data_IF_566682290876
#
_entry.id   IF_566682290876
#
_cell.length_a   1.000
_cell.length_b   1.000
_cell.length_c   1.000
_cell.angle_alpha   90.00
_cell.angle_beta   90.00
_cell.angle_gamma   90.00
#
_symmetry.space_group_name_H-M   'P 1'
#
loop_
_entity.id
_entity.type
_entity.pdbx_description
1 polymer ?
#
# COMPACT_ATOMS: atom_id res chain seq x y z
N UNK A 1 33.38 -1.55 69.41
CA UNK A 1 34.35 -1.63 68.25
C UNK A 1 33.41 -0.86 67.33
N UNK A 2 33.99 0.24 67.08
CA UNK A 2 33.78 1.48 66.15
C UNK A 2 31.71 1.64 65.76
N UNK A 3 31.61 2.46 66.00
CA UNK A 3 31.25 4.28 65.61
C UNK A 3 30.71 3.79 64.60
N UNK A 4 29.27 4.73 63.99
CA UNK A 4 29.30 6.19 64.98
C UNK A 4 28.04 6.73 64.60
N UNK A 5 26.79 7.10 64.97
CA UNK A 5 26.07 8.32 64.83
C UNK A 5 25.04 9.15 64.08
N UNK A 6 24.14 9.27 64.45
CA UNK A 6 22.93 10.28 64.33
C UNK A 6 23.58 11.50 63.74
N UNK A 7 22.57 12.23 63.09
CA UNK A 7 21.38 12.55 63.74
C UNK A 7 20.96 14.00 62.61
N UNK A 8 19.78 13.79 62.14
CA UNK A 8 18.64 15.58 61.77
C UNK A 8 19.46 17.03 61.52
N UNK A 9 18.89 17.39 60.07
CA UNK A 9 18.69 19.13 60.85
C UNK A 9 18.08 19.61 58.81
N UNK A 10 16.68 19.69 59.13
CA UNK A 10 16.45 20.69 58.30
C UNK A 10 17.14 22.67 58.74
N UNK A 11 17.23 23.08 57.63
CA UNK A 11 17.19 24.39 57.41
C UNK A 11 16.62 25.12 56.68
N UNK A 12 16.31 26.68 56.82
CA UNK A 12 15.34 27.50 56.25
C UNK A 12 16.08 28.24 54.93
N UNK A 13 15.41 28.64 53.94
CA UNK A 13 15.20 30.48 53.68
C UNK A 13 15.92 31.11 52.83
N UNK A 14 16.02 30.90 51.80
CA UNK A 14 16.31 32.90 51.25
C UNK A 14 15.27 33.47 50.43
N UNK A 15 14.40 34.22 50.57
CA UNK A 15 13.34 35.20 50.01
C UNK A 15 14.37 35.64 48.54
N UNK A 16 13.77 36.19 47.59
CA UNK A 16 13.00 37.16 46.98
C UNK A 16 12.74 37.12 45.38
N UNK A 17 11.65 37.90 45.41
CA UNK A 17 10.95 38.49 44.33
C UNK A 17 10.40 38.03 42.78
N UNK A 18 8.80 38.26 43.24
CA UNK A 18 7.98 38.14 42.03
C UNK A 18 8.35 39.15 41.03
N UNK A 19 8.21 38.74 39.84
CA UNK A 19 8.15 39.04 38.25
C UNK A 19 7.02 38.52 37.86
N UNK A 20 5.80 38.89 37.56
CA UNK A 20 4.81 38.72 36.49
C UNK A 20 5.61 38.96 34.94
N UNK A 21 5.51 37.94 34.26
CA UNK A 21 5.73 38.15 32.50
C UNK A 21 4.27 36.76 31.87
N UNK A 22 3.86 37.26 31.28
CA UNK A 22 3.00 36.54 29.99
C UNK A 22 3.11 35.34 29.70
N UNK A 23 2.17 34.63 29.54
CA UNK A 23 2.64 33.23 28.57
C UNK A 23 2.51 33.73 27.27
N UNK A 24 3.63 33.74 26.34
CA UNK A 24 3.41 33.41 24.88
C UNK A 24 4.29 32.15 24.71
N UNK A 25 3.34 31.18 23.89
CA UNK A 25 3.14 30.64 23.23
C UNK A 25 4.66 29.81 23.04
N UNK A 26 4.78 28.70 23.24
CA UNK A 26 6.18 27.79 23.26
C UNK A 26 5.39 27.18 22.26
N UNK A 27 5.88 26.94 20.98
CA UNK A 27 5.82 26.33 19.67
C UNK A 27 6.63 25.25 19.97
N UNK A 28 6.28 23.87 20.44
CA UNK A 28 7.25 22.88 20.20
C UNK A 28 7.82 22.77 19.14
N UNK A 29 9.39 22.88 18.57
CA UNK A 29 10.31 22.16 17.32
C UNK A 29 10.23 20.90 17.67
N UNK A 30 9.09 20.27 17.04
CA UNK A 30 8.94 19.21 16.51
C UNK A 30 10.30 18.66 15.73
N UNK A 31 11.20 17.90 15.85
CA UNK A 31 12.48 16.87 15.31
C UNK A 31 11.92 16.04 14.60
N UNK A 32 12.26 16.35 12.90
CA UNK A 32 12.19 15.82 11.92
C UNK A 32 12.92 14.26 11.44
N UNK A 33 12.47 13.41 12.00
CA UNK A 33 13.81 12.41 11.90
C UNK A 33 13.68 11.74 10.66
N UNK A 34 14.87 12.09 10.08
CA UNK A 34 15.57 11.68 8.31
C UNK A 34 16.02 10.40 8.94
N UNK A 35 15.67 9.49 7.72
CA UNK A 35 16.37 8.10 7.70
C UNK A 35 18.02 8.57 7.42
N UNK A 36 19.21 7.79 7.28
CA UNK A 36 20.48 7.83 6.78
C UNK A 36 20.28 7.95 5.23
N UNK A 37 19.36 7.81 4.38
CA UNK A 37 19.28 8.19 3.26
C UNK A 37 18.44 9.72 3.00
N UNK A 38 18.52 10.42 4.51
CA UNK A 38 17.80 11.77 4.22
C UNK A 38 16.30 11.35 3.78
N UNK A 39 15.37 10.29 4.04
CA UNK A 39 13.72 10.04 3.85
C UNK A 39 13.39 10.24 4.98
N UNK A 40 11.93 11.27 4.69
CA UNK A 40 11.47 12.01 5.92
C UNK A 40 10.64 10.62 6.52
N UNK A 41 10.63 10.08 7.51
CA UNK A 41 9.40 9.49 7.84
C UNK A 41 8.23 10.39 8.66
N UNK A 42 6.75 9.24 7.83
CA UNK A 42 5.73 10.42 7.75
C UNK A 42 4.87 10.24 9.13
N UNK A 43 4.76 11.88 9.72
CA UNK A 43 3.97 11.92 10.92
C UNK A 43 2.93 11.37 10.88
N UNK A 44 2.31 10.87 12.23
CA UNK A 44 0.85 10.16 12.59
C UNK A 44 0.18 11.80 12.64
N UNK A 45 -1.03 11.82 12.19
CA UNK A 45 -2.19 12.18 12.69
C UNK A 45 -3.57 11.44 13.65
N UNK A 46 -3.19 12.83 15.01
CA UNK A 46 -3.71 12.43 15.83
C UNK A 46 -5.42 12.36 15.90
N UNK A 47 -5.58 13.39 15.52
CA UNK A 47 -6.97 13.72 14.87
C UNK A 47 -7.94 12.74 13.88
N UNK A 48 -6.59 12.18 13.22
CA UNK A 48 -7.61 10.53 12.20
C UNK A 48 -7.25 9.60 13.43
N UNK A 49 -6.72 9.31 14.75
CA UNK A 49 -6.34 8.35 15.81
C UNK A 49 -5.12 7.66 15.02
N UNK A 50 -4.10 8.18 14.28
CA UNK A 50 -3.12 7.51 13.86
C UNK A 50 -2.50 7.75 15.06
N UNK A 51 -1.05 7.15 15.68
CA UNK A 51 0.58 7.28 16.70
C UNK A 51 0.94 6.47 16.04
N UNK A 52 2.12 6.64 16.37
CA UNK A 52 3.60 5.21 16.69
C UNK A 52 3.23 4.43 17.59
N UNK A 53 3.66 3.25 16.79
CA UNK A 53 4.21 2.12 17.87
C UNK A 53 5.39 2.53 18.25
N UNK A 54 5.49 1.18 19.22
CA UNK A 54 6.80 1.19 20.15
C UNK A 54 8.01 0.87 18.80
N UNK A 55 9.05 1.91 18.65
CA UNK A 55 10.27 1.13 17.84
C UNK A 55 9.90 1.56 16.58
N UNK A 56 8.94 1.98 16.10
CA UNK A 56 8.14 1.97 15.03
C UNK A 56 9.28 2.75 13.58
N UNK A 57 9.99 3.71 14.45
CA UNK A 57 10.95 4.35 13.49
C UNK A 57 12.31 3.23 13.00
N UNK A 58 12.55 2.71 13.78
CA UNK A 58 13.80 1.46 14.08
C UNK A 58 13.29 0.87 13.46
N UNK A 59 12.21 -0.01 13.39
CA UNK A 59 11.94 -0.82 12.38
C UNK A 59 11.41 -0.85 11.09
N UNK A 60 11.05 0.94 10.91
CA UNK A 60 11.01 1.60 9.42
C UNK A 60 12.39 1.62 8.35
N UNK A 61 13.34 1.80 9.47
CA UNK A 61 14.82 1.71 8.63
C UNK A 61 15.32 0.13 8.49
N UNK A 62 14.98 -0.47 9.14
CA UNK A 62 15.33 -2.23 9.01
C UNK A 62 14.71 -2.57 7.72
N UNK A 63 13.46 -2.61 7.49
CA UNK A 63 12.67 -3.56 6.63
C UNK A 63 13.38 -3.30 5.49
N UNK A 64 13.08 -2.24 5.04
CA UNK A 64 13.79 -2.08 3.39
C UNK A 64 15.16 -2.59 3.14
N UNK A 65 16.35 -2.68 4.22
CA UNK A 65 17.38 -3.61 4.17
C UNK A 65 17.01 -4.81 4.06
N UNK A 66 16.39 -5.45 4.82
CA UNK A 66 15.87 -6.51 4.89
C UNK A 66 15.26 -7.32 3.09
N UNK A 67 14.45 -6.26 2.97
CA UNK A 67 13.64 -6.80 1.95
C UNK A 67 14.88 -6.73 0.59
N UNK A 68 16.03 -5.61 0.72
CA UNK A 68 16.87 -5.20 0.01
C UNK A 68 17.74 -6.79 -0.53
N UNK A 69 18.23 -7.33 1.02
CA UNK A 69 19.60 -8.47 0.94
C UNK A 69 18.12 -9.93 0.28
N UNK A 70 17.12 -9.77 0.46
CA UNK A 70 16.15 -11.09 -0.07
C UNK A 70 16.15 -10.51 -1.57
N UNK A 71 16.65 -9.80 -1.70
CA UNK A 71 16.10 -9.36 -3.39
C UNK A 71 17.43 -9.87 -4.32
N UNK A 72 18.83 -9.26 -3.38
CA UNK A 72 20.25 -9.86 -3.43
C UNK A 72 20.36 -11.09 -4.09
N UNK A 73 19.79 -12.20 -2.78
CA UNK A 73 19.94 -13.26 -2.68
C UNK A 73 19.13 -13.49 -4.10
N UNK A 74 18.05 -13.41 -4.01
CA UNK A 74 16.97 -13.67 -5.24
C UNK A 74 17.39 -14.19 -6.73
N UNK A 75 17.67 -12.80 -6.86
CA UNK A 75 18.81 -12.47 -8.21
C UNK A 75 20.16 -12.27 -8.46
N UNK A 76 20.86 -13.27 -7.59
CA UNK A 76 22.55 -13.30 -7.34
C UNK A 76 22.76 -13.92 -8.80
N UNK A 77 21.69 -14.08 -9.74
CA UNK A 77 22.37 -14.99 -11.29
C UNK A 77 22.71 -14.06 -12.10
N UNK A 78 22.02 -12.47 -11.79
CA UNK A 78 22.54 -11.29 -12.97
C UNK A 78 21.18 -11.65 -13.68
N UNK A 79 19.80 -11.90 -12.96
CA UNK A 79 18.39 -11.80 -13.73
C UNK A 79 18.33 -10.19 -13.72
N UNK A 80 17.37 -9.86 -14.33
CA UNK A 80 16.51 -8.34 -13.96
C UNK A 80 16.02 -8.60 -12.67
N UNK A 81 16.15 -7.27 -11.59
CA UNK A 81 15.57 -6.96 -10.41
C UNK A 81 14.53 -6.90 -10.87
N UNK A 82 13.23 -8.13 -10.37
CA UNK A 82 11.86 -7.93 -9.76
C UNK A 82 11.82 -7.48 -8.60
N UNK A 83 10.34 -6.85 -8.21
CA UNK A 83 9.51 -6.42 -7.26
C UNK A 83 10.24 -7.55 -6.02
N UNK A 84 10.13 -6.90 -5.18
CA UNK A 84 10.02 -7.75 -3.80
C UNK A 84 8.96 -8.98 -3.51
N UNK A 85 7.51 -8.35 -4.01
CA UNK A 85 6.26 -8.84 -3.89
C UNK A 85 5.82 -7.72 -4.94
N UNK A 86 4.36 -9.42 -5.40
CA UNK A 86 4.16 -8.82 -7.00
C UNK A 86 5.04 -8.63 -7.99
N UNK A 87 5.92 -9.63 -8.09
CA UNK A 87 7.07 -9.58 -9.23
C UNK A 87 6.72 -10.59 -10.73
N UNK A 88 5.31 -11.26 -10.54
CA UNK A 88 4.04 -11.34 -11.44
C UNK A 88 3.65 -10.87 -11.95
N UNK A 89 3.49 -10.37 -13.10
CA UNK A 89 2.30 -9.78 -14.16
C UNK A 89 1.59 -10.38 -14.68
N UNK A 90 -0.28 -9.97 -14.62
CA UNK A 90 -0.67 -10.89 -15.43
C UNK A 90 -1.02 -9.73 -16.58
N UNK A 91 -1.05 -8.06 -16.84
CA UNK A 91 -1.06 -7.70 -17.86
C UNK A 91 -1.17 -5.81 -17.07
N UNK A 92 -0.74 -4.96 -18.09
CA UNK A 92 -1.18 -3.70 -18.03
C UNK A 92 -1.76 -2.93 -19.06
N UNK A 93 -2.84 -2.67 -18.86
CA UNK A 93 -4.34 -2.10 -19.25
C UNK A 93 -4.50 -1.16 -18.91
N UNK A 94 -4.79 -0.15 -19.87
CA UNK A 94 -5.52 0.98 -20.30
C UNK A 94 -7.24 1.02 -19.63
N UNK A 95 -7.42 2.27 -18.83
CA UNK A 95 -8.79 2.21 -18.47
C UNK A 95 -8.94 3.85 -18.09
N UNK A 96 -10.16 4.02 -18.28
CA UNK A 96 -10.58 6.11 -17.77
C UNK A 96 -11.31 5.30 -16.44
N UNK A 97 -10.75 6.37 -15.40
CA UNK A 97 -11.56 6.72 -13.84
C UNK A 97 -12.40 7.51 -14.36
N UNK A 98 -13.95 7.48 -14.05
CA UNK A 98 -14.85 8.14 -14.06
C UNK A 98 -15.52 9.09 -12.75
N UNK A 99 -15.55 9.75 -11.75
CA UNK A 99 -16.43 10.30 -10.83
C UNK A 99 -17.70 9.95 -11.55
N UNK A 100 -18.15 9.60 -10.38
CA UNK A 100 -19.83 9.82 -10.50
C UNK A 100 -20.26 10.80 -10.34
N UNK A 101 -21.25 11.11 -11.11
CA UNK A 101 -22.17 12.76 -11.13
C UNK A 101 -23.22 12.91 -9.74
N UNK A 102 -22.88 12.03 -9.21
CA UNK A 102 -24.61 12.14 -8.00
C UNK A 102 -23.41 11.62 -6.65
N UNK A 103 -22.29 11.61 -7.04
CA UNK A 103 -21.16 11.56 -5.67
C UNK A 103 -22.02 12.36 -4.41
N UNK A 104 -21.68 11.75 -3.58
CA UNK A 104 -21.57 12.37 -1.76
C UNK A 104 -21.14 13.73 -1.93
N UNK A 105 -21.33 14.64 -1.23
CA UNK A 105 -20.18 15.86 -1.30
C UNK A 105 -19.59 16.15 -0.34
N UNK A 106 -19.32 14.78 0.74
CA UNK A 106 -18.65 14.20 1.92
C UNK A 106 -17.34 13.83 1.07
N UNK A 107 -17.84 12.87 0.08
CA UNK A 107 -16.71 11.72 -0.39
C UNK A 107 -16.17 12.66 -1.55
N UNK A 108 -16.67 14.01 -1.91
CA UNK A 108 -15.96 14.60 -3.24
C UNK A 108 -15.00 15.25 -2.98
N UNK A 109 -13.55 14.72 -2.84
CA UNK A 109 -12.08 15.13 -2.49
C UNK A 109 -11.45 15.21 -3.29
N UNK A 110 -10.15 15.94 -3.31
CA UNK A 110 -9.12 15.23 -4.45
C UNK A 110 -9.73 14.70 -5.62
N UNK A 111 -9.37 13.51 -6.22
CA UNK A 111 -9.28 12.76 -7.74
C UNK A 111 -10.79 12.66 -7.61
N UNK A 112 -11.18 12.32 -6.37
CA UNK A 112 -12.86 12.00 -6.34
C UNK A 112 -14.30 13.60 -6.57
N UNK A 113 -13.33 14.66 -7.07
CA UNK A 113 -13.81 15.70 -7.30
C UNK A 113 -15.02 15.41 -8.14
N UNK A 114 -16.36 16.01 -8.22
CA UNK A 114 -17.28 16.27 -9.00
C UNK A 114 -17.08 16.24 -10.15
N UNK A 115 -17.09 15.95 -11.48
CA UNK A 115 -16.82 16.03 -12.65
C UNK A 115 -15.40 15.62 -13.44
N UNK A 116 -14.26 14.90 -12.48
CA UNK A 116 -12.95 14.30 -12.63
C UNK A 116 -13.34 12.98 -13.41
N UNK A 117 -12.74 13.28 -14.38
CA UNK A 117 -11.99 11.97 -15.29
C UNK A 117 -10.84 11.56 -15.67
N UNK A 118 -10.07 10.56 -15.52
CA UNK A 118 -8.78 10.00 -15.90
C UNK A 118 -8.53 8.86 -16.75
N UNK A 119 -7.40 9.45 -17.27
CA UNK A 119 -7.24 8.06 -17.83
C UNK A 119 -6.33 7.23 -16.96
N UNK A 120 -6.42 6.39 -16.79
CA UNK A 120 -5.60 5.10 -15.60
C UNK A 120 -4.43 3.96 -16.50
N UNK A 121 -3.92 3.53 -15.60
CA UNK A 121 -2.93 2.42 -16.03
C UNK A 121 -3.30 1.23 -15.10
N UNK A 122 -3.86 0.17 -15.32
CA UNK A 122 -4.08 -0.74 -14.54
C UNK A 122 -3.02 -1.74 -14.35
N UNK A 123 -2.38 -2.40 -13.70
CA UNK A 123 -1.45 -3.45 -13.76
C UNK A 123 -2.17 -4.84 -12.32
N UNK A 124 -2.09 -6.08 -12.86
CA UNK A 124 -2.30 -7.25 -11.84
C UNK A 124 -1.17 -7.62 -11.66
N UNK A 125 -1.65 -8.57 -10.83
CA UNK A 125 -0.16 -9.66 -10.46
C UNK A 125 -0.51 -10.36 -9.39
N UNK A 126 0.45 -11.23 -8.61
CA UNK A 126 0.02 -12.20 -7.62
C UNK A 126 1.57 -11.42 -7.12
N UNK A 127 0.85 -11.73 -5.48
CA UNK A 127 1.71 -11.13 -4.46
C UNK A 127 3.27 -12.30 -3.85
N UNK A 128 2.99 -13.31 -4.52
CA UNK A 128 4.30 -14.16 -4.45
C UNK A 128 5.52 -13.78 -4.71
N UNK A 129 6.10 -13.15 -3.87
CA UNK A 129 8.19 -13.02 -4.41
C UNK A 129 8.43 -14.09 -5.79
N UNK A 130 8.07 -15.35 -6.15
CA UNK A 130 8.60 -15.98 -6.61
C UNK A 130 7.81 -15.71 -8.08
N UNK A 131 8.79 -14.93 -9.22
CA UNK A 131 7.81 -14.78 -10.20
C UNK A 131 7.43 -16.15 -11.39
N UNK A 132 7.55 -17.10 -11.04
CA UNK A 132 7.73 -18.19 -11.95
C UNK A 132 6.31 -19.17 -11.08
N UNK A 133 5.84 -18.44 -10.11
CA UNK A 133 4.76 -19.22 -9.46
C UNK A 133 3.49 -19.74 -10.19
N UNK A 134 3.46 -20.97 -10.81
CA UNK A 134 1.96 -21.02 -11.48
C UNK A 134 0.45 -20.05 -10.55
N UNK A 135 -0.12 -19.87 -11.55
CA UNK A 135 -1.31 -18.71 -11.04
C UNK A 135 -2.51 -19.76 -10.31
N UNK A 136 -2.25 -21.28 -10.20
CA UNK A 136 -3.37 -22.41 -10.01
C UNK A 136 -3.20 -22.46 -8.21
N UNK A 137 -1.65 -21.58 -8.11
CA UNK A 137 -1.74 -21.81 -6.41
C UNK A 137 -2.38 -20.64 -6.06
N UNK A 138 -3.05 -20.75 -4.69
CA UNK A 138 -3.49 -19.95 -3.81
C UNK A 138 -2.61 -18.78 -3.66
N UNK A 139 -2.83 -17.35 -3.57
CA UNK A 139 -1.81 -16.58 -3.48
C UNK A 139 -2.68 -15.14 -3.41
N UNK A 140 -2.13 -14.14 -2.51
CA UNK A 140 -2.76 -12.76 -3.11
C UNK A 140 -2.80 -12.50 -4.81
N UNK A 141 -3.65 -11.71 -4.74
CA UNK A 141 -3.96 -10.71 -6.25
C UNK A 141 -3.82 -9.21 -5.85
N UNK A 142 -2.68 -7.99 -6.62
CA UNK A 142 -2.70 -7.13 -6.56
C UNK A 142 -3.67 -6.61 -8.04
N UNK A 143 -3.88 -5.54 -7.77
CA UNK A 143 -4.32 -4.41 -8.28
C UNK A 143 -4.02 -3.17 -8.17
N UNK A 144 -3.10 -2.43 -9.12
CA UNK A 144 -2.31 -1.59 -8.61
C UNK A 144 -2.85 -0.25 -9.76
N UNK A 145 -3.60 0.85 -8.93
CA UNK A 145 -4.43 1.77 -10.52
C UNK A 145 -3.52 3.17 -10.47
N UNK A 146 -3.02 3.54 -11.45
CA UNK A 146 -2.00 4.86 -11.77
C UNK A 146 -3.01 5.59 -12.41
N UNK A 147 -3.45 6.89 -12.36
CA UNK A 147 -4.27 7.80 -12.42
C UNK A 147 -3.22 8.67 -13.07
N UNK A 148 -3.78 9.10 -14.74
CA UNK A 148 -2.92 10.22 -15.44
C UNK A 148 -3.62 11.54 -15.30
N UNK A 149 -2.38 12.73 -15.35
CA UNK A 149 -3.14 13.44 -15.60
C UNK A 149 -3.94 14.49 -14.54
N UNK A 150 -3.18 13.91 -13.18
CA UNK A 150 -3.60 14.29 -11.84
C UNK A 150 -3.02 15.60 -11.99
N UNK A 151 -4.09 16.90 -11.61
CA UNK A 151 -3.09 18.21 -11.67
C UNK A 151 -2.81 18.07 -9.96
N UNK A 152 -2.04 19.10 -9.14
CA UNK A 152 -1.81 19.65 -7.73
C UNK A 152 -0.79 18.68 -7.60
N UNK A 153 0.35 19.36 -6.19
CA UNK A 153 1.21 18.98 -6.07
C UNK A 153 0.90 17.86 -5.06
N UNK A 154 1.91 16.53 -5.27
CA UNK A 154 1.92 15.16 -4.84
C UNK A 154 2.51 15.30 -3.49
N UNK A 155 1.90 14.45 -2.81
CA UNK A 155 3.23 14.00 -1.21
C UNK A 155 4.33 13.26 -0.71
N UNK A 156 4.32 12.63 -2.64
CA UNK A 156 5.50 11.94 -1.97
C UNK A 156 6.47 12.99 -2.51
N UNK A 157 7.59 13.78 -1.81
CA UNK A 157 8.93 14.43 -2.38
C UNK A 157 9.08 14.63 -3.56
N UNK A 158 9.79 13.47 -3.69
CA UNK A 158 10.60 13.37 -5.16
C UNK A 158 10.24 12.97 -6.26
N UNK A 159 8.71 13.02 -6.19
CA UNK A 159 7.47 13.16 -7.31
C UNK A 159 6.15 13.91 -7.41
N UNK A 160 6.54 15.15 -6.12
CA UNK A 160 5.71 16.25 -5.93
C UNK A 160 4.94 16.97 -6.85
N UNK A 161 6.07 16.79 -8.39
CA UNK A 161 5.53 17.77 -9.29
C UNK A 161 4.80 17.09 -10.48
N UNK A 162 4.70 15.47 -10.11
CA UNK A 162 4.49 14.51 -11.10
C UNK A 162 2.97 14.77 -11.18
N UNK A 163 1.87 14.33 -11.92
CA UNK A 163 0.83 14.59 -12.45
C UNK A 163 0.22 13.24 -12.47
N UNK A 164 0.76 12.38 -11.73
CA UNK A 164 -0.14 10.84 -11.54
C UNK A 164 -0.40 10.59 -10.02
N UNK A 165 -1.37 9.87 -9.82
CA UNK A 165 -1.94 9.29 -8.97
C UNK A 165 -1.66 8.26 -8.43
N UNK A 166 -1.63 6.85 -7.58
CA UNK A 166 -1.98 5.82 -7.44
C UNK A 166 -3.06 5.30 -6.42
N UNK A 167 -3.16 4.20 -6.82
CA UNK A 167 -4.00 3.17 -6.01
C UNK A 167 -3.61 1.73 -6.12
N UNK A 168 -3.16 1.33 -4.64
CA UNK A 168 -2.48 0.25 -4.39
C UNK A 168 -3.53 -1.09 -3.68
N UNK A 169 -4.17 -1.51 -4.16
CA UNK A 169 -4.89 -2.95 -3.43
C UNK A 169 -4.75 -4.49 -3.92
N UNK A 170 -5.42 -4.72 -3.06
CA UNK A 170 -5.10 -6.69 -3.14
C UNK A 170 -6.64 -7.15 -2.98
N UNK A 171 -7.07 -8.48 -3.14
CA UNK A 171 -8.20 -8.80 -3.36
C UNK A 171 -8.38 -9.60 -1.92
N UNK A 172 -7.88 -8.66 -1.22
CA UNK A 172 -8.66 -8.87 0.46
C UNK A 172 -9.14 -8.05 1.71
N UNK A 173 -9.87 -7.80 2.03
CA UNK A 173 -10.22 -6.58 2.46
C UNK A 173 -9.61 -6.24 4.08
N UNK A 174 -8.88 -6.91 4.53
CA UNK A 174 -7.71 -6.40 5.56
C UNK A 174 -6.55 -6.49 5.29
N UNK A 175 -5.41 -6.28 6.33
CA UNK A 175 -3.78 -6.56 6.23
C UNK A 175 -3.78 -8.15 7.06
N UNK A 176 -2.68 -8.54 6.86
CA UNK A 176 -2.41 -9.72 7.91
C UNK A 176 -1.42 -8.96 9.35
N UNK A 177 -0.80 -7.62 9.19
CA UNK A 177 -0.31 -7.37 10.24
C UNK A 177 -0.92 -5.51 10.72
N UNK A 178 -0.67 -5.72 11.41
CA UNK A 178 -0.72 -4.15 12.33
C UNK A 178 0.74 -3.41 12.91
N UNK A 179 1.03 -3.74 13.60
CA UNK A 179 2.25 -3.65 14.32
C UNK A 179 3.95 -3.76 13.29
N UNK A 180 4.25 -2.70 12.93
CA UNK A 180 5.64 -3.11 12.69
C UNK A 180 6.77 -4.10 12.97
N UNK A 181 6.74 -3.87 13.80
CA UNK A 181 7.89 -5.23 14.79
C UNK A 181 7.66 -7.01 14.14
N UNK A 182 5.89 -6.96 14.44
CA UNK A 182 5.47 -8.34 13.85
C UNK A 182 5.65 -8.46 12.57
N UNK A 183 5.79 -7.26 11.60
CA UNK A 183 5.93 -7.36 10.17
C UNK A 183 7.14 -7.52 9.72
N UNK A 184 7.90 -7.13 10.56
CA UNK A 184 9.37 -7.00 10.56
C UNK A 184 10.00 -8.49 11.01
N UNK A 185 9.27 -8.88 11.95
CA UNK A 185 9.42 -10.45 12.14
C UNK A 185 9.06 -11.11 11.49
N UNK A 186 7.83 -11.45 10.72
CA UNK A 186 7.14 -11.71 9.58
C UNK A 186 8.35 -11.92 8.57
N UNK A 187 8.78 -11.00 7.80
CA UNK A 187 9.57 -10.63 6.66
C UNK A 187 11.18 -11.28 6.82
N UNK A 188 11.81 -11.30 8.12
CA UNK A 188 12.91 -11.73 8.64
C UNK A 188 12.94 -13.07 7.90
N UNK A 189 11.61 -13.68 8.77
CA UNK A 189 10.90 -15.59 8.73
C UNK A 189 10.67 -16.31 7.36
N UNK A 190 9.87 -14.79 6.40
CA UNK A 190 8.88 -15.58 5.40
C UNK A 190 10.16 -16.14 4.29
N UNK A 191 11.41 -15.47 3.76
CA UNK A 191 12.07 -16.02 2.93
C UNK A 191 12.73 -17.82 3.40
N UNK A 192 12.76 -18.22 4.47
CA UNK A 192 13.09 -19.25 4.88
C UNK A 192 12.43 -20.35 4.56
N UNK A 193 13.61 -21.25 3.65
CA UNK A 193 13.18 -22.68 2.98
C UNK A 193 12.49 -23.70 3.93
N UNK A 194 12.84 -23.24 5.12
CA UNK A 194 12.17 -24.58 6.26
C UNK A 194 10.99 -24.28 6.85
N UNK A 195 10.46 -25.48 6.92
CA UNK A 195 8.75 -25.61 7.75
C UNK A 195 8.95 -24.71 9.10
N UNK A 196 10.21 -24.63 10.01
CA UNK A 196 10.34 -23.88 11.10
C UNK A 196 10.42 -22.71 11.07
N UNK A 197 11.41 -21.77 9.52
CA UNK A 197 10.91 -20.47 9.74
C UNK A 197 10.16 -19.99 9.27
N UNK A 198 8.83 -21.21 8.12
CA UNK A 198 7.20 -20.45 8.14
C UNK A 198 6.85 -20.84 8.89
N UNK A 199 6.89 -21.17 9.62
CA UNK A 199 5.93 -20.87 11.40
C UNK A 199 6.38 -19.94 12.35
N UNK A 200 7.32 -19.85 12.05
CA UNK A 200 8.04 -18.09 12.78
C UNK A 200 7.20 -17.14 11.94
N UNK A 201 6.98 -17.24 10.82
CA UNK A 201 6.49 -16.48 10.23
C UNK A 201 5.22 -15.83 10.78
N UNK A 202 4.77 -17.01 10.72
CA UNK A 202 3.65 -16.81 10.99
C UNK A 202 2.93 -16.59 12.15
N UNK A 203 3.66 -17.36 12.77
CA UNK A 203 3.57 -16.94 14.80
C UNK A 203 4.00 -15.80 15.05
N UNK A 204 4.88 -14.80 14.49
CA UNK A 204 5.25 -13.21 14.84
C UNK A 204 3.91 -12.48 14.32
N UNK A 205 3.03 -12.54 13.46
CA UNK A 205 1.87 -11.96 12.87
C UNK A 205 0.41 -11.94 14.17
N UNK A 206 0.64 -13.21 15.18
CA UNK A 206 -0.33 -13.46 15.83
C UNK A 206 -1.52 -14.24 15.19
N UNK A 207 -2.45 -15.06 16.56
CA UNK A 207 -3.10 -16.20 15.39
C UNK A 207 -4.23 -16.04 14.63
N UNK A 208 -4.96 -14.13 15.07
CA UNK A 208 -5.14 -13.63 14.15
C UNK A 208 -4.81 -13.19 12.34
N UNK A 209 -3.85 -12.55 12.33
CA UNK A 209 -2.76 -12.62 11.38
C UNK A 209 -2.34 -13.52 10.54
N UNK A 210 -1.93 -14.70 11.60
CA UNK A 210 -1.67 -16.13 10.86
C UNK A 210 -2.81 -16.27 9.34
N UNK A 211 -3.99 -16.34 10.52
CA UNK A 211 -5.08 -16.40 9.46
C UNK A 211 -5.78 -15.64 8.45
N UNK A 212 -5.14 -14.04 8.62
CA UNK A 212 -5.78 -13.59 7.55
C UNK A 212 -4.93 -13.71 6.07
N UNK A 213 -3.50 -14.07 6.88
CA UNK A 213 -1.90 -14.21 5.80
C UNK A 213 -2.43 -15.77 5.14
N UNK A 214 -2.62 -17.16 5.86
CA UNK A 214 -3.06 -18.17 5.36
C UNK A 214 -4.54 -17.65 4.54
N UNK A 215 -5.42 -17.17 4.79
CA UNK A 215 -6.27 -17.20 3.89
C UNK A 215 -6.27 -15.90 2.55
N UNK A 216 -5.35 -15.01 2.45
CA UNK A 216 -4.58 -13.97 1.63
C UNK A 216 -4.21 -15.63 0.75
N UNK A 217 -3.17 -16.01 1.32
CA UNK A 217 -2.26 -17.21 0.94
C UNK A 217 -3.10 -18.27 0.11
N UNK A 218 -4.43 -18.72 0.27
CA UNK A 218 -4.99 -19.92 -0.08
C UNK A 218 -6.27 -19.37 -1.17
N UNK A 219 -6.48 -18.15 -1.21
CA UNK A 219 -7.24 -17.57 -2.18
C UNK A 219 -6.78 -17.77 -3.82
N UNK A 220 -7.92 -18.39 -4.63
CA UNK A 220 -7.83 -18.43 -6.02
C UNK A 220 -8.84 -17.74 -6.73
N UNK A 221 -8.31 -17.51 -7.66
CA UNK A 221 -9.64 -16.30 -8.74
C UNK A 221 -9.04 -16.95 -10.50
N UNK A 222 -10.49 -17.23 -11.20
CA UNK A 222 -10.75 -17.17 -12.36
C UNK A 222 -10.08 -16.21 -13.15
N UNK A 223 -10.31 -14.96 -12.88
CA UNK A 223 -9.71 -13.94 -13.93
C UNK A 223 -9.07 -12.47 -12.70
N UNK A 224 -8.59 -11.94 -12.95
CA UNK A 224 -7.83 -10.44 -11.94
C UNK A 224 -8.91 -9.76 -12.30
N UNK A 225 -9.99 -9.73 -13.50
CA UNK A 225 -10.81 -8.53 -13.44
C UNK A 225 -12.24 -9.12 -12.99
N UNK A 226 -12.74 -9.98 -12.66
CA UNK A 226 -13.85 -11.18 -12.02
C UNK A 226 -13.22 -10.63 -10.45
N UNK A 227 -12.48 -10.39 -9.52
CA UNK A 227 -11.92 -10.43 -8.14
C UNK A 227 -12.23 -9.15 -7.64
N UNK A 228 -12.96 -8.84 -6.53
CA UNK A 228 -13.16 -7.22 -5.32
C UNK A 228 -11.61 -7.47 -5.00
N UNK A 229 -10.93 -5.84 -5.14
CA UNK A 229 -9.79 -5.12 -4.41
C UNK A 229 -10.20 -4.33 -3.37
N UNK A 230 -9.50 -4.10 -2.75
CA UNK A 230 -9.40 -3.80 -1.56
C UNK A 230 -7.68 -2.65 -1.39
N UNK A 231 -8.32 -1.30 -0.85
CA UNK A 231 -6.60 -0.57 0.05
C UNK A 231 -6.22 -1.09 1.15
N UNK A 232 -7.05 -2.15 1.82
CA UNK A 232 -6.90 -3.01 2.85
C UNK A 232 -6.31 -2.01 4.38
N UNK A 233 -5.62 -0.91 3.80
CA UNK A 233 -5.00 0.59 4.71
C UNK A 233 -6.32 1.58 4.69
N UNK A 234 -6.30 2.15 5.94
CA UNK A 234 -7.13 3.49 5.57
C UNK A 234 -6.03 4.91 4.50
N UNK A 235 -6.34 5.72 4.29
CA UNK A 235 -6.22 7.00 4.04
C UNK A 235 -7.00 8.25 4.84
N UNK A 236 -6.42 9.48 4.25
CA UNK A 236 -7.02 10.76 4.79
C UNK A 236 -8.32 10.64 3.49
N UNK A 237 -9.01 11.09 3.59
CA UNK A 237 -10.13 12.13 2.08
C UNK A 237 -10.55 13.51 3.09
N UNK A 238 -9.68 14.15 2.48
CA UNK A 238 -10.03 15.73 2.11
C UNK A 238 -9.14 16.84 2.85
N UNK A 239 -8.91 17.54 2.94
CA UNK A 239 -8.08 18.35 4.02
C UNK A 239 -8.76 19.31 5.33
N UNK A 240 -7.45 19.63 5.80
CA UNK A 240 -7.68 20.27 7.04
C UNK A 240 -9.23 19.72 7.87
N UNK A 241 -9.51 20.64 8.85
CA UNK A 241 -10.43 20.32 10.14
C UNK A 241 -11.52 19.49 9.49
N UNK A 242 -11.80 19.02 7.92
CA UNK A 242 -12.47 18.46 7.74
C UNK A 242 -12.62 16.90 7.41
N UNK A 243 -10.78 16.78 7.45
CA UNK A 243 -10.41 15.66 6.56
C UNK A 243 -10.88 14.64 7.55
N UNK A 244 -11.58 13.30 6.87
CA UNK A 244 -12.03 12.16 7.52
C UNK A 244 -10.49 10.55 7.15
N UNK A 245 -10.68 9.65 8.33
CA UNK A 245 -10.13 8.43 7.62
C UNK A 245 -11.45 7.94 6.57
N UNK A 246 -11.06 6.88 5.34
CA UNK A 246 -11.16 6.38 4.52
C UNK A 246 -10.86 5.06 4.24
N UNK A 247 -11.28 3.72 3.81
CA UNK A 247 -10.77 3.05 3.08
C UNK A 247 -11.78 2.69 1.57
N UNK A 248 -10.78 2.16 0.70
CA UNK A 248 -11.24 2.28 -0.62
C UNK A 248 -11.30 0.68 -1.11
N UNK A 249 -12.09 0.06 -1.50
CA UNK A 249 -12.70 -0.91 -2.42
C UNK A 249 -13.08 -0.55 -4.00
N UNK A 250 -12.24 -1.50 -4.86
CA UNK A 250 -12.88 -1.88 -6.41
C UNK A 250 -13.83 -3.08 -6.91
N UNK A 251 -15.17 -3.26 -6.77
CA UNK A 251 -15.85 -3.94 -7.12
C UNK A 251 -16.05 -4.26 -8.64
N UNK A 252 -15.80 -5.74 -8.79
CA UNK A 252 -16.13 -6.00 -10.51
C UNK A 252 -17.62 -5.94 -10.50
N UNK A 253 -17.62 -5.01 -12.09
CA UNK A 253 -18.73 -4.65 -12.51
C UNK A 253 -19.46 -6.34 -12.95
N UNK A 254 -20.64 -6.56 -12.98
CA UNK A 254 -21.76 -7.40 -13.18
C UNK A 254 -21.41 -7.68 -14.51
N UNK A 255 -20.99 -7.32 -15.57
CA UNK A 255 -20.60 -6.91 -17.17
C UNK A 255 -19.19 -7.99 -17.24
N UNK A 256 -18.34 -7.99 -16.06
CA UNK A 256 -17.24 -8.66 -16.19
C UNK A 256 -17.15 -10.38 -16.31
N UNK A 257 -18.77 -10.68 -15.77
CA UNK A 257 -18.89 -12.03 -15.81
C UNK A 257 -18.27 -12.91 -14.56
N UNK A 258 -18.64 -13.95 -14.22
CA UNK A 258 -18.19 -14.69 -12.91
C UNK A 258 -18.02 -16.14 -13.67
N UNK A 259 -16.47 -16.25 -14.29
CA UNK A 259 -16.20 -17.97 -14.80
C UNK A 259 -15.67 -18.70 -13.40
N UNK A 260 -15.79 -19.94 -13.45
CA UNK A 260 -15.27 -20.56 -12.37
C UNK A 260 -13.82 -21.09 -12.39
N UNK A 261 -13.27 -20.75 -11.08
CA UNK A 261 -11.76 -20.96 -11.06
C UNK A 261 -11.69 -22.30 -11.52
N UNK A 262 -10.36 -22.51 -12.24
CA UNK A 262 -10.12 -23.94 -13.07
C UNK A 262 -9.68 -25.04 -11.55
N UNK A 263 -10.11 -25.98 -11.96
CA UNK A 263 -9.59 -27.09 -10.99
C UNK A 263 -8.66 -27.77 -10.62
N UNK A 264 -7.98 -27.83 -12.21
CA UNK A 264 -6.83 -28.26 -12.56
C UNK A 264 -6.48 -27.49 -13.98
N UNK A 265 -4.95 -27.45 -14.56
CA UNK A 265 -4.62 -26.55 -15.34
C UNK A 265 -2.99 -26.59 -15.48
N UNK A 266 -2.45 -27.25 -16.57
CA UNK A 266 -0.88 -26.90 -17.47
C UNK A 266 -0.58 -25.31 -17.43
N UNK A 267 -1.71 -24.60 -17.74
CA UNK A 267 -1.60 -23.49 -18.00
C UNK A 267 -0.67 -22.50 -16.57
N UNK A 268 0.53 -22.40 -16.47
CA UNK A 268 1.20 -21.43 -15.49
C UNK A 268 0.75 -20.26 -15.39
N UNK A 269 -0.05 -19.73 -16.65
CA UNK A 269 -0.28 -18.42 -16.59
C UNK A 269 -1.75 -17.77 -17.28
N UNK A 270 -2.66 -18.81 -16.93
CA UNK A 270 -3.68 -18.49 -16.47
C UNK A 270 -4.83 -17.41 -16.74
N UNK A 271 -3.75 -16.40 -15.58
CA UNK A 271 -4.90 -15.76 -15.59
C UNK A 271 -4.64 -14.62 -16.14
N UNK A 272 -3.23 -14.37 -17.31
CA UNK A 272 -3.07 -13.12 -18.24
C UNK A 272 -3.90 -13.93 -19.31
N UNK A 273 -3.97 -15.00 -19.69
CA UNK A 273 -4.44 -16.10 -20.83
C UNK A 273 -6.05 -15.59 -20.52
N UNK A 274 -6.82 -15.64 -19.36
CA UNK A 274 -8.10 -15.18 -19.17
C UNK A 274 -8.07 -13.42 -19.20
N UNK A 275 -7.28 -13.19 -19.02
CA UNK A 275 -7.32 -11.29 -19.63
C UNK A 275 -7.60 -11.26 -21.07
N UNK A 276 -6.52 -11.73 -21.72
CA UNK A 276 -6.71 -11.85 -23.36
C UNK A 276 -7.69 -12.07 -24.11
N UNK A 277 -8.47 -13.36 -23.28
CA UNK A 277 -9.86 -13.73 -24.29
C UNK A 277 -10.64 -13.08 -23.72
N UNK A 278 -10.57 -12.45 -22.55
CA UNK A 278 -11.97 -11.40 -22.04
C UNK A 278 -11.81 -10.55 -23.10
N UNK A 279 -10.89 -9.33 -23.50
CA UNK A 279 -10.67 -8.38 -23.74
C UNK A 279 -10.47 -8.67 -25.41
N UNK A 280 -10.59 -10.25 -25.75
CA UNK A 280 -11.15 -10.36 -27.62
C UNK A 280 -12.82 -9.91 -27.58
N UNK A 281 -13.47 -10.28 -27.16
CA UNK A 281 -14.86 -9.79 -27.31
C UNK A 281 -15.56 -9.09 -26.19
N UNK A 282 -15.10 -8.47 -24.83
CA UNK A 282 -16.05 -7.66 -23.86
C UNK A 282 -15.25 -6.63 -22.71
N UNK A 283 -16.12 -5.66 -22.67
CA UNK A 283 -14.90 -4.73 -21.96
C UNK A 283 -15.27 -5.12 -20.63
N UNK A 284 -14.51 -4.47 -19.67
CA UNK A 284 -14.32 -4.77 -18.46
C UNK A 284 -14.67 -3.28 -17.95
N UNK A 285 -15.14 -3.43 -16.44
CA UNK A 285 -15.51 -1.95 -15.36
C UNK A 285 -15.28 -2.66 -13.88
N UNK A 286 -15.27 -1.61 -12.94
CA UNK A 286 -14.92 -1.75 -12.03
C UNK A 286 -16.10 -0.42 -11.02
N UNK A 287 -16.93 -1.17 -9.91
CA UNK A 287 -17.22 0.58 -9.08
C UNK A 287 -16.25 0.26 -8.12
N UNK A 288 -15.54 1.86 -8.12
CA UNK A 288 -15.05 2.27 -7.17
C UNK A 288 -15.93 3.05 -5.95
N UNK A 289 -15.85 2.46 -4.81
CA UNK A 289 -16.29 2.71 -3.23
C UNK A 289 -15.01 3.24 -2.17
N UNK A 290 -15.62 4.32 -1.39
CA UNK A 290 -15.36 4.80 -0.75
C UNK A 290 -15.89 4.44 0.97
N UNK A 291 -15.13 3.88 1.99
CA UNK A 291 -16.10 3.14 3.69
C UNK A 291 -14.79 4.68 4.47
N UNK A 292 -16.05 5.65 4.77
CA UNK A 292 -15.79 6.35 5.89
C UNK A 292 -15.39 5.96 7.29
N UNK A 293 -14.59 6.16 7.99
CA UNK A 293 -14.62 5.90 9.43
C UNK A 293 -15.83 6.86 9.99
N UNK A 294 -16.82 5.89 10.84
CA UNK A 294 -17.37 6.50 11.79
C UNK A 294 -17.42 6.50 13.12
N UNK A 295 -16.21 5.91 13.71
CA UNK A 295 -16.16 6.08 15.02
C UNK A 295 -14.33 5.69 15.17
N UNK A 296 -14.27 5.52 16.65
CA UNK A 296 -12.91 5.06 17.36
C UNK A 296 -12.57 3.81 17.27
N UNK A 297 -13.83 2.96 17.06
CA UNK A 297 -13.55 1.24 16.79
C UNK A 297 -13.37 1.01 15.70
N UNK A 298 -13.51 1.96 14.88
CA UNK A 298 -12.65 1.47 13.35
C UNK A 298 -11.50 1.73 13.49
N UNK A 299 -10.55 1.38 13.55
CA UNK A 299 -8.86 1.49 14.21
C UNK A 299 -8.45 1.89 12.90
N UNK A 300 -7.53 3.28 12.38
CA UNK A 300 -6.72 3.31 11.70
C UNK A 300 -5.69 2.83 12.06
N UNK A 301 -5.18 2.07 12.84
CA UNK A 301 -3.48 1.78 12.79
C UNK A 301 -3.53 -0.16 13.10
N UNK A 302 -5.02 -0.48 13.51
CA UNK A 302 -5.52 -2.10 12.82
C UNK A 302 -5.64 -2.13 11.96
N UNK A 303 -5.08 -2.97 10.89
CA UNK A 303 -5.18 -3.06 9.68
C UNK A 303 -5.97 -4.68 9.11
N UNK A 304 -6.04 -5.33 10.27
CA UNK A 304 -6.66 -6.58 10.72
C UNK A 304 -8.58 -6.71 10.39
N UNK A 305 -8.85 -5.58 11.44
CA UNK A 305 -10.20 -5.28 11.18
C UNK A 305 -10.96 -5.05 10.14
N UNK A 306 -11.83 -5.57 9.50
CA UNK A 306 -13.11 -4.42 8.66
C UNK A 306 -13.77 -3.67 9.61
N UNK A 307 -13.58 -2.67 8.88
CA UNK A 307 -14.99 -1.48 9.16
C UNK A 307 -16.34 -2.02 9.04
N UNK A 308 -17.31 -1.60 9.79
CA UNK A 308 -18.52 -2.32 9.37
C UNK A 308 -19.86 -0.94 8.90
N UNK A 309 -18.89 0.28 8.70
CA UNK A 309 -19.75 1.05 7.73
C UNK A 309 -19.84 1.11 6.46
N UNK A 310 -20.60 2.06 5.84
CA UNK A 310 -21.41 0.98 4.02
C UNK A 310 -20.17 1.39 3.08
N UNK A 311 -19.70 0.73 2.37
CA UNK A 311 -19.31 1.32 1.06
C UNK A 311 -20.21 2.07 -0.13
N UNK A 312 -20.03 3.04 -0.29
CA UNK A 312 -20.00 4.07 -0.99
C UNK A 312 -20.03 4.12 -2.26
N UNK A 313 -19.99 4.36 -3.48
CA UNK A 313 -19.69 4.55 -4.74
C UNK A 313 -19.51 5.88 -5.04
N UNK A 314 -18.39 6.42 -5.47
CA UNK A 314 -17.56 7.48 -5.84
C UNK A 314 -17.10 7.06 -6.95
N UNK A 315 -17.00 6.14 -7.69
CA UNK A 315 -16.50 6.42 -9.03
C UNK A 315 -16.63 4.82 -10.17
N UNK A 316 -16.31 5.13 -11.41
CA UNK A 316 -16.06 3.79 -12.24
C UNK A 316 -14.93 3.77 -12.89
N UNK A 317 -14.42 2.43 -12.68
CA UNK A 317 -13.01 2.40 -13.12
C UNK A 317 -13.64 1.24 -14.78
N UNK A 318 -13.26 1.81 -16.07
CA UNK A 318 -13.89 0.86 -17.56
C UNK A 318 -12.75 0.84 -18.25
N UNK A 319 -12.57 -0.57 -18.69
CA UNK A 319 -11.73 -0.90 -19.64
C UNK A 319 -12.02 -0.98 -21.08
N UNK A 320 -11.61 -0.58 -22.10
CA UNK A 320 -12.38 -0.77 -23.40
C UNK A 320 -11.85 -1.36 -24.00
N UNK A 321 -12.06 -2.59 -24.54
CA UNK A 321 -11.66 -4.01 -25.43
C UNK A 321 -10.77 -3.11 -26.57
N UNK A 322 -11.03 -2.18 -27.20
CA UNK A 322 -10.61 -1.75 -28.10
C UNK A 322 -8.98 -1.21 -27.97
N UNK A 323 -9.11 -0.62 -26.78
CA UNK A 323 -7.65 -0.04 -25.94
C UNK A 323 -7.02 -0.75 -25.57
N UNK A 324 -7.60 -1.95 -25.60
CA UNK A 324 -5.96 -3.30 -24.82
C UNK A 324 -6.15 -3.86 -26.09
N UNK A 325 -4.72 -4.12 -26.15
CA UNK A 325 -3.94 -4.96 -26.88
C UNK A 325 -2.69 -5.74 -25.99
N UNK A 326 -3.00 -6.69 -25.16
CA UNK A 326 -2.29 -7.66 -24.37
C UNK A 326 -1.59 -8.90 -25.25
N UNK A 327 -0.20 -8.89 -25.84
CA UNK A 327 0.02 -9.79 -26.22
C UNK A 327 0.06 -10.90 -25.57
N UNK A 328 0.43 -11.81 -26.97
CA UNK A 328 -0.52 -13.10 -26.45
C UNK A 328 1.10 -13.58 -26.53
N UNK A 329 1.94 -13.06 -27.00
CA UNK A 329 3.46 -13.80 -25.91
C UNK A 329 3.63 -13.57 -24.59
N UNK A 330 4.32 -14.72 -24.29
CA UNK A 330 4.81 -14.78 -23.15
C UNK A 330 4.89 -13.39 -22.16
N UNK A 331 4.37 -13.03 -21.04
CA UNK A 331 4.76 -12.22 -20.47
C UNK A 331 5.64 -11.09 -20.12
N UNK A 332 7.01 -11.77 -20.34
CA UNK A 332 8.55 -11.77 -20.17
C UNK A 332 8.71 -10.52 -22.28
N UNK A 333 8.08 -11.39 -22.78
CA UNK A 333 8.41 -10.64 -24.21
C UNK A 333 7.37 -9.40 -24.67
N UNK A 334 6.23 -9.23 -23.79
CA UNK A 334 5.40 -7.82 -23.87
C UNK A 334 6.47 -6.55 -23.31
N UNK A 335 6.53 -6.21 -24.46
CA UNK A 335 6.97 -4.44 -24.24
C UNK A 335 6.34 -3.93 -23.47
N UNK A 336 5.34 -3.77 -23.47
CA UNK A 336 4.37 -3.29 -22.22
C UNK A 336 4.01 -3.27 -21.31
N UNK A 337 4.01 -4.72 -20.44
CA UNK A 337 4.20 -5.56 -19.73
C UNK A 337 6.15 -4.78 -18.79
N UNK A 338 6.59 -4.98 -19.87
CA UNK A 338 8.26 -4.64 -19.12
C UNK A 338 8.20 -2.82 -19.14
N UNK A 339 7.81 -2.13 -19.73
CA UNK A 339 7.04 -0.31 -19.76
C UNK A 339 6.69 -0.86 -18.44
N UNK A 340 5.61 -1.07 -18.28
CA UNK A 340 4.97 -1.05 -16.65
C UNK A 340 5.28 -1.42 -15.69
N UNK A 341 6.50 -2.87 -15.80
CA UNK A 341 6.86 -3.29 -14.72
C UNK A 341 8.14 -2.52 -14.23
N UNK A 342 8.66 -1.80 -15.27
CA UNK A 342 9.66 0.04 -14.86
C UNK A 342 9.16 0.90 -14.26
N UNK A 343 7.62 0.87 -14.36
CA UNK A 343 6.78 1.59 -13.32
C UNK A 343 6.56 1.54 -12.02
N UNK A 344 7.39 2.80 -11.54
CA UNK A 344 6.77 2.72 -10.35
C UNK A 344 5.34 3.22 -9.48
N UNK A 345 4.78 2.13 -8.84
CA UNK A 345 3.63 2.18 -8.17
C UNK A 345 3.77 2.78 -6.51
N UNK A 346 3.26 3.73 -5.83
CA UNK A 346 3.22 4.13 -4.80
C UNK A 346 2.24 4.30 -4.00
N UNK A 347 1.44 3.79 -2.78
CA UNK A 347 0.36 4.65 -2.26
C UNK A 347 0.66 6.15 -1.10
N UNK A 348 2.05 6.76 -1.59
CA UNK A 348 2.20 8.26 -1.02
C UNK A 348 2.15 8.69 -2.26
N UNK A 349 2.43 8.35 -3.39
CA UNK A 349 2.04 8.71 -4.92
C UNK A 349 0.72 9.16 -4.95
N UNK A 350 0.24 9.94 -3.91
CA UNK A 350 -1.19 10.96 -3.98
C UNK A 350 -1.13 12.42 -3.74
N UNK A 351 -2.30 12.89 -4.17
CA UNK A 351 -2.52 14.37 -3.27
C UNK A 351 -3.05 13.97 -1.63
N UNK A 352 -2.52 15.59 -1.71
CA UNK A 352 -2.38 15.71 -0.07
C UNK A 352 -4.12 15.03 0.91
N UNK A 353 -5.42 15.12 -0.12
CA UNK A 353 -6.76 14.76 0.18
C UNK A 353 -6.61 13.22 0.62
N UNK A 354 -5.77 12.44 0.02
CA UNK A 354 -5.65 10.93 -0.23
C UNK A 354 -4.00 10.36 0.55
N UNK A 355 -4.00 11.12 1.56
CA UNK A 355 -2.31 10.77 2.16
C UNK A 355 -2.86 9.75 3.20
N UNK A 356 -1.95 8.33 2.33
CA UNK A 356 -1.83 7.14 3.30
C UNK A 356 -2.34 7.48 5.21
N UNK A 357 -2.85 6.00 5.24
CA UNK A 357 -2.51 6.59 6.94
C UNK A 357 -2.30 4.59 7.89
N UNK A 358 -2.12 5.27 8.77
CA UNK A 358 -1.44 4.05 10.12
C UNK A 358 -0.03 3.51 9.27
N UNK A 359 0.05 2.80 10.57
CA UNK A 359 1.67 2.45 10.37
C UNK A 359 2.07 1.79 9.15
N UNK A 360 1.15 0.47 8.60
CA UNK A 360 1.33 -0.34 8.02
C UNK A 360 1.63 0.88 6.38
N UNK A 361 0.85 1.82 6.18
CA UNK A 361 0.67 2.71 5.32
C UNK A 361 2.26 3.45 5.23
N UNK A 362 2.75 3.89 6.59
CA UNK A 362 3.77 4.49 6.87
C UNK A 362 4.93 3.84 6.58
N UNK A 363 5.48 2.85 6.80
CA UNK A 363 6.37 1.74 6.43
C UNK A 363 6.24 1.63 5.09
N UNK A 364 5.29 1.11 4.02
CA UNK A 364 4.73 1.16 2.95
C UNK A 364 5.99 2.34 2.22
N UNK A 365 5.50 4.03 2.76
CA UNK A 365 5.94 4.60 2.13
C UNK A 365 8.21 4.43 2.09
N UNK A 366 8.47 4.24 2.82
CA UNK A 366 10.56 3.51 3.06
C UNK A 366 10.30 2.41 2.28
N UNK A 367 9.38 1.45 1.94
CA UNK A 367 9.98 0.25 1.88
C UNK A 367 9.57 0.89 0.25
N UNK A 368 8.66 1.24 -0.24
CA UNK A 368 8.44 1.64 -1.47
C UNK A 368 9.02 2.70 -2.39
N UNK A 369 9.81 3.72 -2.12
CA UNK A 369 11.09 3.84 -2.31
C UNK A 369 12.18 4.13 -2.30
N UNK A 370 12.67 3.16 -1.49
CA UNK A 370 13.69 2.29 -1.15
C UNK A 370 14.02 1.20 -2.50
N UNK A 371 13.09 0.43 -2.52
CA UNK A 371 12.88 -0.92 -3.24
C UNK A 371 12.93 -0.34 -4.49
N UNK A 372 12.01 0.71 -4.92
CA UNK A 372 11.90 1.32 -6.09
C UNK A 372 13.64 1.83 -6.84
N UNK A 373 13.83 2.59 -6.01
CA UNK A 373 15.29 3.00 -5.87
C UNK A 373 16.02 1.78 -6.39
N UNK A 374 16.73 1.29 -5.72
CA UNK A 374 17.45 -0.22 -5.97
C UNK A 374 17.21 -1.00 -6.85
N UNK A 375 15.91 -0.84 -7.06
CA UNK A 375 15.73 -1.99 -8.67
C UNK A 375 15.79 -1.08 -9.77
N UNK A 376 15.83 -0.01 -9.46
CA UNK A 376 15.72 0.93 -11.06
C UNK A 376 17.78 1.09 -11.08
N UNK A 377 18.13 1.46 -10.03
CA UNK A 377 19.70 1.28 -10.08
C UNK A 377 20.03 -0.09 -11.03
N UNK A 378 19.41 -0.99 -9.81
CA UNK A 378 20.09 -2.39 -10.42
C UNK A 378 19.88 -2.54 -11.98
N UNK A 379 19.23 -1.87 -12.36
CA UNK A 379 18.59 -2.54 -13.76
C UNK A 379 18.86 -1.76 -14.92
N UNK A 380 19.53 -0.66 -14.64
CA UNK A 380 19.87 0.38 -15.07
C UNK A 380 19.03 1.53 -15.85
N UNK A 381 17.92 1.00 -14.99
CA UNK A 381 16.61 2.02 -16.00
C UNK A 381 16.28 3.32 -15.17
N UNK A 382 15.85 3.68 -15.69
CA UNK A 382 15.38 5.69 -15.44
C UNK A 382 13.80 5.44 -14.71
N UNK A 383 13.73 5.68 -13.89
CA UNK A 383 12.69 6.19 -12.98
C UNK A 383 11.94 6.97 -13.46
N UNK A 384 11.05 7.39 -14.43
CA UNK A 384 10.07 7.80 -14.76
C UNK A 384 8.81 7.87 -14.68
N UNK A 385 7.48 8.66 -14.54
CA UNK A 385 6.15 8.98 -14.38
C UNK A 385 6.02 8.95 -15.47
N UNK A 386 5.08 8.13 -16.40
CA UNK A 386 4.02 8.43 -17.70
C UNK A 386 3.97 9.87 -17.85
N UNK A 387 4.08 10.30 -19.00
CA UNK A 387 3.29 11.15 -19.34
C UNK A 387 1.90 11.08 -20.17
N UNK A 388 1.46 10.67 -20.29
CA UNK A 388 0.15 9.97 -21.09
C UNK A 388 -0.51 8.32 -21.13
#
# INVERSE_FOLDING_TARGET
MKNNWTTIIALTILASSCKTGDPKSDVSEQATVTSEDGLRYPEPDKELGEFYHDGELDVAKQIPLVIENQLRTRYASGQRMMRDAHPKAHGCLKAVFKVNPDIDSNLAQGVFSKGNQFAAIIRYSNSSGDPTQPDIKGDGRGMAVKLLNVPGKKILEEASESKTQDFIMINHPVFFASEPKDYLNALKNADSSSILGKLSALNSLGIKGSRIALTIQSKKIASPIQSPYFSEVPYQLGLGDKRQAARYRADPCPENGADPVPDNTDDKDYLRHSLINHFKTADACYTISAQLRQDNSMSVEDSRDEWNSPWVPVATLTMDRKAQNIAESPVTDDARNTACDTLSFSPWHSLPEHKPLGAMNRLRKIIYEHISKFRHQTNKEVRKEPAS
#
